data_IF_181308200627
#
_entry.id   IF_181308200627
#
_cell.length_a   1.000
_cell.length_b   1.000
_cell.length_c   1.000
_cell.angle_alpha   90.00
_cell.angle_beta   90.00
_cell.angle_gamma   90.00
#
_symmetry.space_group_name_H-M   'P 1'
#
loop_
_entity.id
_entity.type
_entity.pdbx_description
1 polymer ?
#
# COMPACT_ATOMS: atom_id res chain seq x y z
N UNK A 1 14.58 -2.24 6.80
CA UNK A 1 13.91 -2.37 7.57
C UNK A 1 12.91 -3.67 8.17
N UNK A 2 11.91 -4.03 8.97
CA UNK A 2 12.04 -4.96 8.99
C UNK A 2 10.44 -5.29 9.44
N UNK A 3 9.33 -6.27 9.02
CA UNK A 3 8.59 -6.37 9.13
C UNK A 3 8.09 -7.04 10.75
N UNK A 4 7.30 -6.61 11.96
CA UNK A 4 7.37 -7.15 12.93
C UNK A 4 5.94 -7.09 13.47
N UNK A 5 5.25 -8.65 13.58
CA UNK A 5 3.73 -8.84 14.46
C UNK A 5 3.48 -7.75 15.19
N UNK A 6 2.42 -7.17 15.59
CA UNK A 6 2.06 -6.05 16.63
C UNK A 6 2.00 -6.87 18.29
N UNK A 7 1.88 -8.62 18.08
CA UNK A 7 2.42 -9.09 19.42
C UNK A 7 3.55 -8.80 19.84
N UNK A 8 4.27 -8.67 18.75
CA UNK A 8 6.02 -8.85 18.90
C UNK A 8 6.60 -7.73 18.90
N UNK A 9 6.18 -6.36 18.98
CA UNK A 9 6.62 -5.48 19.01
C UNK A 9 5.90 -4.61 20.73
N UNK A 10 7.35 -4.25 20.85
CA UNK A 10 7.82 -3.72 22.51
C UNK A 10 8.19 -2.01 21.86
N UNK A 11 7.64 -1.41 23.02
CA UNK A 11 8.10 -0.20 23.23
C UNK A 11 9.85 0.36 23.27
N UNK A 12 10.00 1.87 22.65
CA UNK A 12 11.44 1.81 21.97
C UNK A 12 11.49 1.02 20.68
N UNK A 13 11.08 0.20 19.54
CA UNK A 13 11.03 0.44 18.66
C UNK A 13 10.67 1.34 17.77
N UNK A 14 11.45 1.87 17.09
CA UNK A 14 11.65 3.04 16.14
C UNK A 14 10.87 2.56 14.14
N UNK A 15 9.57 3.06 13.64
CA UNK A 15 8.97 3.15 12.84
C UNK A 15 9.73 3.33 11.50
N UNK A 16 10.12 2.38 10.34
CA UNK A 16 10.14 2.48 9.19
C UNK A 16 9.64 2.93 8.30
N UNK A 17 8.41 2.72 8.72
CA UNK A 17 7.49 3.41 7.36
C UNK A 17 6.17 4.32 8.24
N UNK A 18 5.55 4.96 7.60
CA UNK A 18 4.48 5.95 7.80
C UNK A 18 3.44 5.11 7.77
N UNK A 19 2.29 4.76 8.97
CA UNK A 19 1.67 4.23 9.28
C UNK A 19 -0.04 5.20 8.42
N UNK A 20 -0.79 4.34 8.25
CA UNK A 20 -1.82 5.24 7.48
C UNK A 20 -3.29 4.99 7.58
N UNK A 21 -4.41 5.34 8.22
CA UNK A 21 -5.61 5.15 8.45
C UNK A 21 -6.25 4.81 7.46
N UNK A 22 -7.54 4.24 7.49
CA UNK A 22 -8.40 3.49 6.53
C UNK A 22 -8.67 4.64 5.42
N UNK A 23 -8.44 5.80 5.28
CA UNK A 23 -8.56 7.29 4.76
C UNK A 23 -7.43 7.83 4.13
N UNK A 24 -6.37 7.30 4.57
CA UNK A 24 -4.82 7.35 3.87
C UNK A 24 -4.35 8.72 4.93
N UNK A 25 -5.09 8.74 5.55
CA UNK A 25 -4.21 9.82 6.28
C UNK A 25 -3.04 9.28 7.78
N UNK A 26 -2.00 9.89 7.74
CA UNK A 26 -1.10 9.47 8.23
C UNK A 26 -1.16 9.66 10.31
N UNK A 27 -1.07 8.59 10.72
CA UNK A 27 -1.31 7.94 12.04
C UNK A 27 -0.03 7.95 13.01
N UNK A 28 0.86 7.60 11.90
CA UNK A 28 2.18 7.21 12.92
C UNK A 28 3.64 7.99 11.92
N UNK A 29 4.14 9.07 12.21
CA UNK A 29 5.39 8.82 10.72
C UNK A 29 6.09 7.94 10.90
N UNK A 30 7.02 7.80 10.15
CA UNK A 30 8.40 7.00 10.02
C UNK A 30 9.08 7.80 11.10
N UNK A 31 9.97 7.10 11.69
CA UNK A 31 11.28 7.79 12.75
C UNK A 31 11.08 7.81 13.78
N UNK A 32 9.30 7.58 14.20
CA UNK A 32 8.87 7.90 15.58
C UNK A 32 8.90 6.01 16.42
N UNK A 33 9.11 6.27 17.68
CA UNK A 33 9.39 5.59 18.41
C UNK A 33 8.10 5.28 18.94
N UNK A 34 7.86 3.85 19.11
CA UNK A 34 6.61 3.30 19.46
C UNK A 34 6.93 3.54 21.25
N UNK A 35 5.14 3.68 21.40
CA UNK A 35 5.02 3.71 23.05
C UNK A 35 4.24 2.49 23.62
N UNK A 36 3.91 2.02 24.44
CA UNK A 36 2.84 1.41 24.72
C UNK A 36 1.37 1.73 24.28
N UNK A 37 1.12 3.65 24.27
CA UNK A 37 -0.13 4.24 23.62
C UNK A 37 -0.31 3.52 22.39
N UNK A 38 0.54 4.04 21.43
CA UNK A 38 0.58 3.50 20.21
C UNK A 38 0.56 1.82 19.94
N UNK A 39 1.11 1.34 20.40
CA UNK A 39 0.66 -0.37 20.45
C UNK A 39 -0.76 -0.80 20.74
N UNK A 40 -1.46 -0.04 21.59
CA UNK A 40 -2.61 -0.12 21.94
C UNK A 40 -3.67 0.51 20.70
N UNK A 41 -3.48 1.63 20.37
CA UNK A 41 -4.03 2.17 19.77
C UNK A 41 -3.74 1.18 17.90
N UNK A 42 -3.19 1.04 17.46
CA UNK A 42 -2.29 0.39 16.83
C UNK A 42 -3.40 -1.77 16.50
N UNK A 43 -3.65 -1.46 17.85
CA UNK A 43 -4.19 -3.10 17.81
C UNK A 43 -5.89 -2.48 17.83
N UNK A 44 -6.32 -1.62 18.31
CA UNK A 44 -7.45 -1.17 18.24
C UNK A 44 -8.06 -0.53 16.77
N UNK A 45 -6.94 -0.40 15.96
CA UNK A 45 -7.18 0.20 14.73
C UNK A 45 -6.98 -1.14 13.84
N UNK A 46 -6.97 -2.38 14.13
CA UNK A 46 -6.46 -3.52 13.37
C UNK A 46 -5.45 -3.98 12.85
N UNK A 47 -4.52 -3.31 13.38
CA UNK A 47 -3.15 -3.13 12.99
C UNK A 47 -2.95 -4.47 13.25
N UNK A 48 -1.97 -5.58 12.10
CA UNK A 48 -1.46 -6.96 12.22
C UNK A 48 -0.09 -6.89 12.72
N UNK A 49 0.65 -5.55 12.04
CA UNK A 49 2.02 -5.29 12.21
C UNK A 49 3.00 -4.10 12.09
N UNK A 50 3.65 -3.61 12.08
CA UNK A 50 4.76 -3.02 11.86
C UNK A 50 5.74 -3.13 11.08
N UNK A 51 6.53 -1.93 10.39
CA UNK A 51 7.94 -1.57 10.48
C UNK A 51 8.60 -1.35 11.15
N UNK A 52 9.30 -1.80 11.14
CA UNK A 52 10.34 -1.36 12.32
C UNK A 52 12.25 -1.06 11.52
N UNK A 53 12.43 -0.32 11.83
CA UNK A 53 13.98 0.07 11.75
C UNK A 53 14.71 -1.39 12.47
N UNK A 54 15.87 -1.60 11.03
CA UNK A 54 16.79 -2.79 11.67
C UNK A 54 18.12 -2.32 10.77
N UNK A 55 19.10 -2.61 11.94
CA UNK A 55 20.62 -2.21 11.42
C UNK A 55 20.74 -3.01 10.49
N UNK A 56 20.76 -4.58 10.49
CA UNK A 56 20.83 -5.52 9.21
C UNK A 56 20.15 -5.00 7.71
N UNK A 57 19.13 -3.98 7.79
CA UNK A 57 17.90 -3.17 6.62
C UNK A 57 18.91 -2.25 6.78
N UNK A 58 20.03 -1.67 6.99
CA UNK A 58 20.21 0.12 6.89
C UNK A 58 20.35 0.09 5.25
N UNK A 59 19.41 0.84 4.73
CA UNK A 59 19.68 1.24 3.17
C UNK A 59 18.58 0.70 2.09
N UNK A 60 17.81 -0.20 2.73
CA UNK A 60 16.55 -0.94 2.22
C UNK A 60 15.40 0.05 2.42
N UNK A 61 15.17 0.99 0.84
CA UNK A 61 13.79 1.56 1.02
C UNK A 61 13.33 0.79 0.11
N UNK A 62 11.62 0.41 0.51
CA UNK A 62 11.02 -0.17 -0.20
C UNK A 62 9.99 1.12 -0.39
N UNK A 63 10.15 1.10 -1.86
CA UNK A 63 9.24 2.66 -2.52
C UNK A 63 8.09 1.78 -3.10
N UNK A 64 6.94 2.40 -2.49
CA UNK A 64 5.50 2.07 -3.11
C UNK A 64 5.52 2.17 -4.03
N UNK A 65 5.06 1.24 -5.45
CA UNK A 65 4.94 0.82 -6.83
C UNK A 65 4.11 2.32 -7.37
N UNK A 66 2.93 2.48 -6.57
CA UNK A 66 2.34 3.22 -6.59
C UNK A 66 1.86 4.76 -5.74
N UNK A 67 1.94 5.91 -5.78
CA UNK A 67 1.68 7.07 -4.61
C UNK A 67 0.45 6.35 -3.89
N UNK A 68 0.93 6.93 -2.55
CA UNK A 68 -0.50 6.94 -1.32
C UNK A 68 -1.66 7.47 -1.77
N UNK A 69 -1.30 8.98 -2.24
CA UNK A 69 -2.58 9.85 -2.97
C UNK A 69 -3.09 8.84 -3.99
N UNK A 70 -2.44 8.17 -5.10
CA UNK A 70 -3.11 7.40 -5.75
C UNK A 70 -4.26 6.05 -5.35
N UNK A 71 -3.56 5.27 -4.62
CA UNK A 71 -3.82 4.33 -3.46
C UNK A 71 -5.39 4.85 -3.29
N UNK A 72 -5.07 6.07 -2.59
CA UNK A 72 -6.58 6.64 -1.62
C UNK A 72 -7.76 7.25 -3.07
N UNK A 73 -6.86 7.70 -3.93
CA UNK A 73 -8.21 8.41 -5.06
C UNK A 73 -8.84 6.69 -5.52
N UNK A 74 -8.25 5.95 -5.95
CA UNK A 74 -8.38 4.59 -6.14
C UNK A 74 -9.50 3.97 -5.73
N UNK A 75 -9.11 4.11 -4.16
CA UNK A 75 -10.38 3.59 -3.17
C UNK A 75 -11.68 4.50 -3.11
N UNK A 76 -11.65 5.75 -3.17
CA UNK A 76 -12.39 6.79 -3.10
C UNK A 76 -13.86 6.43 -4.44
N UNK A 77 -12.98 6.33 -5.45
CA UNK A 77 -13.55 6.29 -6.62
C UNK A 77 -14.93 4.55 -6.61
N UNK A 78 -13.76 3.56 -6.21
CA UNK A 78 -14.44 2.41 -6.41
C UNK A 78 -15.96 2.42 -5.19
N UNK A 79 -15.17 3.38 -3.69
CA UNK A 79 -16.50 3.31 -3.10
C UNK A 79 -17.62 4.29 -3.48
N UNK A 80 -17.49 4.98 -4.15
CA UNK A 80 -18.80 5.63 -5.09
C UNK A 80 -19.38 4.99 -5.88
N UNK A 81 -18.83 4.22 -6.52
CA UNK A 81 -18.94 3.21 -7.82
C UNK A 81 -18.77 4.07 -9.21
N UNK A 82 -17.37 4.91 -9.01
CA UNK A 82 -17.40 5.91 -10.39
C UNK A 82 -16.92 5.29 -10.96
N UNK A 83 -17.18 4.18 -12.15
CA UNK A 83 -16.62 3.06 -13.14
C UNK A 83 -15.63 4.15 -14.03
N UNK A 84 -15.95 5.31 -14.31
CA UNK A 84 -15.03 6.59 -15.32
C UNK A 84 -14.02 6.58 -14.29
N UNK A 85 -14.26 7.41 -13.37
CA UNK A 85 -13.25 7.90 -12.84
C UNK A 85 -12.13 6.28 -11.93
N UNK A 86 -12.95 5.52 -12.01
CA UNK A 86 -11.68 3.87 -11.49
C UNK A 86 -10.69 3.53 -13.49
N UNK A 87 -11.80 3.98 -14.42
CA UNK A 87 -10.70 3.85 -15.47
C UNK A 87 -9.66 4.52 -15.44
N UNK A 88 -9.55 6.09 -15.54
CA UNK A 88 -8.98 7.06 -15.23
C UNK A 88 -7.43 6.68 -14.49
N UNK A 89 -7.96 6.25 -12.86
CA UNK A 89 -7.26 5.63 -12.03
C UNK A 89 -6.30 4.76 -12.66
N UNK A 90 -7.18 4.06 -12.75
CA UNK A 90 -6.24 2.49 -13.92
C UNK A 90 -5.41 2.86 -14.83
N UNK A 91 -5.45 3.26 -15.46
CA UNK A 91 -4.26 4.26 -16.43
C UNK A 91 -3.58 4.92 -15.58
N UNK A 92 -3.61 6.06 -14.96
CA UNK A 92 -2.45 6.48 -14.10
C UNK A 92 -1.76 5.26 -13.11
N UNK A 93 -2.44 4.30 -12.76
CA UNK A 93 -1.44 3.26 -12.25
C UNK A 93 -0.50 2.72 -13.03
N UNK A 94 -0.89 2.40 -13.94
CA UNK A 94 0.08 1.75 -15.05
C UNK A 94 1.42 2.38 -15.59
N UNK A 95 0.82 3.82 -15.51
CA UNK A 95 2.08 4.96 -16.00
C UNK A 95 3.37 4.55 -14.53
N UNK A 96 2.67 5.09 -13.19
CA UNK A 96 3.61 4.83 -12.31
C UNK A 96 4.45 3.70 -12.04
N UNK A 97 3.86 2.33 -12.30
CA UNK A 97 4.22 0.94 -12.62
C UNK A 97 5.32 1.39 -13.81
N UNK A 98 5.15 1.82 -14.80
CA UNK A 98 5.33 1.30 -15.67
C UNK A 98 6.91 2.58 -15.57
N UNK A 99 6.55 3.57 -14.92
CA UNK A 99 7.52 4.44 -14.48
C UNK A 99 9.02 4.57 -13.24
N UNK A 100 8.31 3.21 -12.71
CA UNK A 100 9.61 2.32 -11.19
C UNK A 100 10.47 1.63 -12.40
N UNK A 101 11.24 1.90 -12.49
CA UNK A 101 12.73 1.21 -13.00
C UNK A 101 13.03 -0.56 -12.15
N UNK A 102 12.65 -0.60 -10.90
CA UNK A 102 12.51 -1.84 -10.39
C UNK A 102 11.60 -1.66 -9.42
N UNK A 103 10.70 -2.70 -9.85
CA UNK A 103 9.17 -2.98 -8.93
C UNK A 103 9.45 -4.19 -7.91
N UNK A 104 9.32 -3.57 -6.46
CA UNK A 104 9.14 -4.52 -5.76
C UNK A 104 7.87 -4.27 -4.90
N UNK A 105 7.36 -5.39 -4.91
CA UNK A 105 5.60 -5.65 -4.56
C UNK A 105 5.84 -5.95 -2.86
N UNK A 106 5.11 -4.87 -2.17
CA UNK A 106 5.71 -5.66 -0.58
C UNK A 106 3.84 -6.09 -0.82
N UNK A 107 3.93 -7.14 -0.29
CA UNK A 107 2.55 -8.00 0.19
C UNK A 107 2.09 -7.43 0.83
N UNK A 108 2.29 -6.85 2.53
CA UNK A 108 1.82 -6.64 3.21
C UNK A 108 0.81 -5.58 3.58
N UNK A 109 0.84 -4.73 2.38
CA UNK A 109 0.10 -3.60 2.53
C UNK A 109 -1.17 -3.97 2.43
N UNK A 110 -1.83 -4.97 2.59
CA UNK A 110 -2.99 -5.77 2.34
C UNK A 110 -3.82 -5.72 3.62
N UNK A 111 -3.26 -5.06 4.72
CA UNK A 111 -4.37 -4.98 5.97
C UNK A 111 -4.93 -3.89 6.33
N UNK A 112 -5.82 -3.07 5.99
CA UNK A 112 -6.54 -2.37 7.08
C UNK A 112 -8.25 -2.77 7.20
N UNK A 113 -9.14 -3.17 8.06
CA UNK A 113 -9.87 -4.35 8.47
C UNK A 113 -10.98 -3.27 8.24
N UNK A 114 -11.30 -2.55 8.19
CA UNK A 114 -12.85 -2.03 8.05
C UNK A 114 -12.90 -1.23 6.09
N UNK A 115 -12.01 -1.34 5.50
CA UNK A 115 -12.16 -1.01 4.28
C UNK A 115 -10.96 -2.01 3.50
N UNK A 116 -11.24 -2.84 3.91
CA UNK A 116 -10.35 -4.30 3.08
C UNK A 116 -10.78 -4.36 2.23
N UNK A 117 -12.25 -4.39 1.30
CA UNK A 117 -12.58 -5.18 0.42
C UNK A 117 -12.18 -3.59 -0.67
N UNK A 118 -12.27 -2.30 -0.73
CA UNK A 118 -11.65 -1.36 -1.33
C UNK A 118 -10.42 -1.36 -1.41
N UNK A 119 -9.81 -1.03 -0.75
CA UNK A 119 -8.15 -1.39 -0.50
C UNK A 119 -7.47 -3.01 -0.74
N UNK A 120 -8.10 -3.67 -0.90
CA UNK A 120 -8.03 -4.92 -2.09
C UNK A 120 -8.15 -4.58 -3.09
N UNK A 121 -8.89 -4.15 -3.58
CA UNK A 121 -9.73 -4.00 -4.80
C UNK A 121 -8.41 -3.17 -5.87
N UNK A 122 -7.75 -2.59 -5.31
CA UNK A 122 -6.67 -1.36 -5.06
C UNK A 122 -5.37 -2.08 -5.47
N UNK A 123 -5.00 -3.35 -5.14
CA UNK A 123 -4.34 -4.08 -4.75
C UNK A 123 -4.14 -4.76 -5.70
N UNK A 124 -5.22 -5.69 -5.80
CA UNK A 124 -5.71 -6.29 -7.15
C UNK A 124 -4.97 -5.66 -8.44
N UNK A 125 -5.55 -4.45 -8.59
CA UNK A 125 -4.98 -4.27 -9.93
C UNK A 125 -3.88 -3.46 -10.12
N UNK A 126 -3.31 -3.26 -8.91
CA UNK A 126 -1.59 -3.16 -9.05
C UNK A 126 -1.23 -4.08 -9.04
N UNK A 127 -1.80 -5.64 -8.60
CA UNK A 127 -0.87 -6.38 -8.77
C UNK A 127 -1.08 -7.07 -10.45
N UNK A 128 -2.23 -6.92 -10.82
CA UNK A 128 -2.67 -7.62 -12.47
C UNK A 128 -1.97 -6.17 -13.04
N UNK A 129 -1.39 -5.09 -12.98
CA UNK A 129 -0.87 -4.27 -13.75
C UNK A 129 1.13 -4.75 -13.76
N UNK A 130 0.93 -4.90 -12.62
CA UNK A 130 2.59 -5.34 -12.42
C UNK A 130 3.07 -6.84 -13.09
N UNK A 131 1.85 -8.05 -13.08
CA UNK A 131 2.20 -8.86 -14.06
C UNK A 131 2.07 -8.87 -15.31
N UNK A 132 1.22 -7.98 -15.79
CA UNK A 132 0.71 -7.65 -17.07
C UNK A 132 2.03 -6.78 -17.60
N UNK A 133 2.54 -6.11 -16.91
CA UNK A 133 3.78 -5.45 -17.45
C UNK A 133 5.53 -6.73 -17.32
N UNK A 134 5.25 -7.36 -16.63
CA UNK A 134 6.29 -8.45 -16.35
C UNK A 134 6.38 -9.80 -17.68
N UNK A 135 4.55 -9.77 -18.02
CA UNK A 135 4.77 -10.33 -18.84
C UNK A 135 4.75 -9.78 -20.60
N UNK A 136 4.78 -8.68 -20.72
CA UNK A 136 5.54 -7.87 -21.74
C UNK A 136 3.76 -7.17 -22.50
N UNK A 137 2.66 -7.29 -21.59
CA UNK A 137 1.26 -6.71 -22.36
C UNK A 137 1.39 -5.31 -22.24
N UNK A 138 0.72 -4.77 -23.25
CA UNK A 138 0.88 -3.55 -24.01
C UNK A 138 -0.75 -3.42 -23.41
N UNK A 139 -0.49 -1.57 -23.06
CA UNK A 139 -1.80 -1.26 -22.18
C UNK A 139 -2.90 -1.17 -23.14
N UNK A 140 -3.07 -1.40 -24.48
CA UNK A 140 -4.22 -1.17 -25.16
C UNK A 140 -4.51 -2.88 -25.39
N UNK A 141 -3.82 -4.13 -24.91
CA UNK A 141 -4.27 -5.31 -25.12
C UNK A 141 -5.01 -5.53 -23.44
N UNK A 142 -4.91 -4.60 -22.24
CA UNK A 142 -6.61 -4.40 -21.36
C UNK A 142 -7.56 -3.52 -21.70
N UNK A 143 -7.47 -2.88 -22.95
CA UNK A 143 -8.64 -2.67 -23.26
C UNK A 143 -9.41 -3.47 -23.91
N UNK A 144 -8.89 -4.38 -24.21
CA UNK A 144 -9.69 -5.71 -25.40
C UNK A 144 -11.49 -5.73 -24.50
N UNK A 145 -11.60 -6.00 -23.57
CA UNK A 145 -12.79 -6.27 -22.30
C UNK A 145 -14.08 -5.09 -22.99
N UNK A 146 -13.88 -4.08 -24.16
CA UNK A 146 -14.95 -3.53 -24.63
C UNK A 146 -15.46 -4.01 -26.04
N UNK A 147 -15.06 -5.51 -26.22
CA UNK A 147 -15.86 -5.69 -27.70
C UNK A 147 -16.77 -6.39 -27.25
#
# INVERSE_FOLDING_TARGET
>A
MRYVPLKEAEPGMVLAADLYDSVGRTLIGCHCELTESYLEKLEAYGFDGVYIEDKLSEGITIESVITPQLRQEGQERIRACDIDGCKLIARRMVEEILSCGNVSLDLTDLRSYDDYTYAHSVNVAVYCGVIGMGMGCLLYTSDAADD
#
